data_IF_000106456785
#
_entry.id   IF_000106456785
#
_cell.length_a   1.000
_cell.length_b   1.000
_cell.length_c   1.000
_cell.angle_alpha   90.00
_cell.angle_beta   90.00
_cell.angle_gamma   90.00
#
_symmetry.space_group_name_H-M   'P 1'
#
loop_
_entity.id
_entity.type
_entity.pdbx_description
1 polymer ?
#
# COMPACT_ATOMS: atom_id res chain seq x y z
N UNK A 1 20.60 -3.82 -18.32
CA UNK A 1 19.61 -2.85 -18.71
C UNK A 1 18.61 -3.11 -17.30
N UNK A 2 18.60 -1.88 -16.61
CA UNK A 2 17.70 -1.99 -15.15
C UNK A 2 16.16 -2.33 -15.81
N UNK A 3 15.36 -3.52 -15.43
CA UNK A 3 14.07 -3.84 -15.38
C UNK A 3 13.09 -2.29 -14.55
N UNK A 4 11.94 -2.17 -15.85
CA UNK A 4 11.27 -1.19 -15.03
C UNK A 4 10.98 -1.84 -13.58
N UNK A 5 10.55 -0.89 -12.52
CA UNK A 5 10.18 -1.19 -11.88
C UNK A 5 8.82 -1.41 -11.20
N UNK A 6 8.15 -2.05 -10.45
CA UNK A 6 6.89 -2.82 -10.09
C UNK A 6 6.84 -2.56 -8.18
N UNK A 7 6.02 -1.52 -8.16
CA UNK A 7 5.58 -1.66 -6.71
C UNK A 7 3.98 -2.44 -6.22
N UNK A 8 3.95 -3.52 -5.81
CA UNK A 8 3.28 -4.55 -5.29
C UNK A 8 2.32 -3.89 -4.08
N UNK A 9 1.06 -3.47 -4.56
CA UNK A 9 0.42 -2.71 -2.98
C UNK A 9 -0.49 -4.25 -2.41
N UNK A 10 -0.06 -4.53 -1.58
CA UNK A 10 -1.53 -5.31 -0.62
C UNK A 10 -1.47 -4.76 0.15
N UNK A 11 -3.02 -5.49 0.44
CA UNK A 11 -4.08 -4.94 1.78
C UNK A 11 -5.19 -5.09 1.62
N UNK A 12 -6.49 -4.75 2.14
CA UNK A 12 -7.83 -4.83 2.04
C UNK A 12 -8.84 -3.77 0.89
N UNK A 13 -10.20 -3.73 1.91
CA UNK A 13 -10.80 -2.97 0.63
C UNK A 13 -10.40 -1.51 0.31
N UNK A 14 -9.70 -1.04 1.52
CA UNK A 14 -8.65 0.29 1.21
C UNK A 14 -7.87 0.93 -0.09
N UNK A 15 -7.07 -0.65 0.04
CA UNK A 15 -6.13 -1.12 -0.99
C UNK A 15 -6.97 -1.04 -2.30
N UNK A 16 -7.72 -1.69 -2.16
CA UNK A 16 -8.55 -2.31 -3.35
C UNK A 16 -9.28 -1.29 -4.10
N UNK A 17 -10.09 -0.10 -2.96
CA UNK A 17 -10.74 0.63 -3.79
C UNK A 17 -9.70 1.91 -3.96
N UNK A 18 -8.61 1.62 -3.81
CA UNK A 18 -6.94 3.09 -4.14
C UNK A 18 -6.90 2.92 -5.77
N UNK A 19 -7.65 1.90 -6.64
CA UNK A 19 -7.57 2.32 -7.84
C UNK A 19 -9.05 2.75 -8.49
N UNK A 20 -9.65 3.46 -7.70
CA UNK A 20 -10.91 3.92 -8.23
C UNK A 20 -11.04 5.39 -8.49
N UNK A 21 -10.96 5.45 -9.57
CA UNK A 21 -10.77 6.98 -10.02
C UNK A 21 -12.06 7.97 -9.90
N UNK A 22 -13.15 7.05 -9.35
CA UNK A 22 -14.21 8.32 -8.70
C UNK A 22 -13.77 8.81 -7.39
N UNK A 23 -12.96 8.45 -6.83
CA UNK A 23 -12.70 8.63 -5.51
C UNK A 23 -10.74 9.05 -5.30
N UNK A 24 -10.74 9.58 -6.68
CA UNK A 24 -9.48 9.61 -6.43
C UNK A 24 -8.26 8.97 -5.79
N UNK A 25 -8.62 7.34 -6.28
CA UNK A 25 -8.12 6.70 -5.17
C UNK A 25 -6.28 6.58 -5.07
N UNK A 26 -5.95 6.52 -3.97
CA UNK A 26 -4.26 6.59 -3.99
C UNK A 26 -3.70 5.89 -4.77
N UNK A 27 -3.87 4.84 -5.50
CA UNK A 27 -3.45 4.47 -6.60
C UNK A 27 -3.68 4.73 -7.83
N UNK A 28 -4.77 5.53 -8.11
CA UNK A 28 -4.85 6.22 -9.16
C UNK A 28 -3.83 7.41 -9.15
N UNK A 29 -3.57 7.95 -8.40
CA UNK A 29 -2.39 9.53 -8.10
C UNK A 29 -1.26 9.01 -8.41
N UNK A 30 -1.17 7.16 -7.80
CA UNK A 30 0.21 6.92 -8.01
C UNK A 30 0.87 6.48 -9.03
N UNK A 31 -0.22 6.26 -10.01
CA UNK A 31 -0.29 5.97 -11.05
C UNK A 31 0.30 7.16 -12.41
N UNK A 32 -0.23 8.17 -11.80
CA UNK A 32 -0.31 9.14 -13.04
C UNK A 32 1.02 9.24 -12.67
N UNK A 33 1.40 9.66 -11.33
CA UNK A 33 3.02 9.67 -11.24
C UNK A 33 4.16 8.92 -11.84
N UNK A 34 3.89 7.57 -12.31
CA UNK A 34 5.06 6.23 -12.43
C UNK A 34 4.25 6.31 -13.68
N UNK A 35 3.86 6.71 -14.31
CA UNK A 35 3.63 6.57 -16.01
C UNK A 35 4.77 6.50 -16.58
N UNK A 36 5.37 5.56 -17.35
CA UNK A 36 5.96 5.20 -18.15
C UNK A 36 7.59 5.20 -17.04
N UNK A 37 7.50 4.77 -15.76
CA UNK A 37 8.62 4.77 -14.66
C UNK A 37 8.64 3.66 -14.04
N UNK A 38 6.83 3.19 -13.17
CA UNK A 38 6.61 1.68 -13.27
C UNK A 38 5.48 1.32 -13.28
N UNK A 39 5.76 -0.15 -12.73
CA UNK A 39 4.20 -0.55 -12.83
C UNK A 39 3.38 -0.93 -11.71
N UNK A 40 2.43 0.02 -11.23
CA UNK A 40 1.53 -0.44 -9.85
C UNK A 40 0.68 -1.46 -9.97
N UNK A 41 0.46 -2.51 -9.32
CA UNK A 41 0.09 -3.84 -8.89
C UNK A 41 -0.60 -4.00 -7.56
N UNK A 42 -2.23 -3.81 -8.03
CA UNK A 42 -3.21 -3.73 -6.77
C UNK A 42 -3.54 -5.19 -6.45
N UNK A 43 -3.39 -5.93 -5.02
CA UNK A 43 -3.84 -6.89 -4.86
C UNK A 43 -4.56 -6.56 -3.62
N UNK A 44 -5.19 -5.51 -3.19
CA UNK A 44 -6.43 -4.86 -2.08
C UNK A 44 -7.53 -6.16 -2.27
N UNK A 45 -7.94 -7.45 -1.21
CA UNK A 45 -9.12 -8.02 -1.19
C UNK A 45 -9.71 -7.45 0.02
N UNK A 46 -11.04 -6.61 -0.22
CA UNK A 46 -11.86 -6.50 0.26
C UNK A 46 -12.47 -7.14 1.52
N UNK A 47 -12.85 -7.04 2.62
CA UNK A 47 -12.71 -7.43 3.65
C UNK A 47 -11.84 -8.39 4.30
N UNK A 48 -10.78 -9.02 3.81
CA UNK A 48 -9.98 -9.47 4.39
C UNK A 48 -9.19 -8.84 5.64
N UNK A 49 -8.57 -9.74 6.57
CA UNK A 49 -7.69 -9.22 7.54
C UNK A 49 -6.91 -9.99 7.53
N UNK A 50 -6.04 -10.07 8.57
CA UNK A 50 -4.76 -10.71 8.48
C UNK A 50 -4.19 -11.80 8.30
N UNK A 51 -5.30 -12.76 9.08
CA UNK A 51 -5.50 -14.08 9.41
C UNK A 51 -5.67 -14.78 7.85
N UNK A 52 -6.64 -13.94 6.97
CA UNK A 52 -7.34 -14.85 5.86
C UNK A 52 -6.24 -14.30 5.15
N UNK A 53 -5.70 -13.26 5.12
CA UNK A 53 -4.41 -12.80 4.23
C UNK A 53 -3.18 -13.81 3.98
N UNK A 54 -3.13 -14.69 5.31
CA UNK A 54 -2.07 -15.47 5.46
C UNK A 54 -2.38 -16.55 4.51
N UNK A 55 -3.76 -16.82 4.81
CA UNK A 55 -4.30 -18.52 4.21
C UNK A 55 -4.25 -18.22 2.73
N UNK A 56 -4.43 -16.87 2.21
CA UNK A 56 -4.35 -16.91 0.60
C UNK A 56 -2.56 -16.53 0.12
N UNK A 57 -1.66 -15.72 1.00
CA UNK A 57 -0.69 -15.38 0.62
C UNK A 57 0.01 -16.73 -0.45
N UNK A 58 0.10 -17.34 -0.33
CA UNK A 58 1.08 -18.75 -1.22
C UNK A 58 -0.28 -18.52 -3.13
N UNK A 59 -0.93 -18.23 -2.68
CA UNK A 59 -1.59 -18.32 -3.88
C UNK A 59 -1.38 -16.72 -5.01
N UNK A 60 -1.22 -15.98 -3.97
CA UNK A 60 -0.63 -14.41 -4.86
C UNK A 60 0.79 -14.48 -4.67
N UNK A 61 1.78 -15.16 -4.24
CA UNK A 61 2.95 -15.48 -4.75
C UNK A 61 3.00 -16.32 -6.13
N UNK A 62 2.30 -17.42 -5.95
CA UNK A 62 1.78 -17.70 -7.61
C UNK A 62 1.49 -17.40 -8.30
N UNK A 63 0.63 -16.30 -8.26
CA UNK A 63 0.08 -15.05 -9.33
C UNK A 63 0.79 -14.89 -9.61
N UNK A 64 1.80 -14.37 -9.05
CA UNK A 64 2.69 -13.46 -9.43
C UNK A 64 4.00 -14.32 -9.58
N UNK A 65 4.17 -15.41 -9.80
CA UNK A 65 5.46 -16.28 -10.38
C UNK A 65 5.65 -16.29 -11.80
N UNK A 66 7.00 -15.79 -12.37
CA UNK A 66 7.56 -16.16 -13.39
C UNK A 66 7.22 -14.58 -14.03
N UNK A 67 6.89 -13.39 -13.30
CA UNK A 67 6.85 -12.14 -13.59
C UNK A 67 7.81 -11.76 -13.20
N UNK A 68 8.32 -10.26 -13.84
CA UNK A 68 9.59 -9.74 -12.35
C UNK A 68 9.37 -9.24 -11.10
N UNK A 69 9.74 -9.01 -10.60
CA UNK A 69 9.92 -9.25 -8.64
C UNK A 69 9.71 -7.51 -8.44
N UNK A 70 8.96 -7.60 -7.91
CA UNK A 70 8.87 -5.95 -7.35
C UNK A 70 9.87 -5.65 -6.81
N UNK A 71 10.19 -3.72 -7.17
CA UNK A 71 10.91 -3.23 -6.55
C UNK A 71 10.28 -2.63 -4.97
N UNK A 72 8.91 -2.45 -4.93
CA UNK A 72 8.23 -2.18 -3.29
C UNK A 72 7.48 -3.15 -3.39
N UNK A 73 7.11 -3.33 -2.13
CA UNK A 73 6.07 -4.28 -1.53
C UNK A 73 5.19 -2.99 -0.24
N UNK A 74 3.77 -3.04 -0.33
CA UNK A 74 3.34 -2.22 0.93
C UNK A 74 2.47 -3.32 1.92
N UNK A 75 2.30 -3.53 2.59
CA UNK A 75 1.23 -4.05 3.38
C UNK A 75 0.37 -3.35 3.85
N UNK A 76 -1.05 -3.20 3.63
CA UNK A 76 -2.02 -1.97 4.41
C UNK A 76 -3.09 -3.11 4.70
N UNK A 77 -3.38 -3.83 5.86
CA UNK A 77 -4.05 -4.67 6.62
C UNK A 77 -4.14 -3.78 8.14
N UNK A 78 -5.23 -4.20 9.10
CA UNK A 78 -5.65 -4.19 10.06
C UNK A 78 -7.01 -3.11 10.25
N UNK A 79 -7.50 -2.82 9.15
CA UNK A 79 -8.70 -2.22 9.40
C UNK A 79 -9.69 -2.79 9.84
N UNK A 80 -10.00 -4.26 9.09
CA UNK A 80 -10.36 -5.95 9.26
C UNK A 80 -10.27 -6.27 10.49
N UNK A 81 -8.70 -6.63 10.56
CA UNK A 81 -8.90 -7.14 12.23
C UNK A 81 -9.23 -6.22 13.44
N UNK A 82 -9.40 -4.86 13.34
CA UNK A 82 -9.85 -3.85 14.54
C UNK A 82 -11.38 -4.03 14.66
N UNK A 83 -12.09 -4.87 14.45
CA UNK A 83 -13.22 -5.02 14.31
C UNK A 83 -13.11 -5.31 16.04
N UNK A 84 -14.82 -5.29 16.83
CA UNK A 84 -14.66 -5.40 18.29
C UNK A 84 -14.63 -6.77 17.94
N UNK A 85 -14.57 -7.50 19.50
CA UNK A 85 -14.11 -9.04 19.65
C UNK A 85 -15.08 -10.09 19.27
N UNK A 86 -16.54 -9.13 19.02
CA UNK A 86 -17.68 -10.03 18.92
C UNK A 86 -18.04 -9.95 17.35
N UNK A 87 -17.28 -9.06 16.44
CA UNK A 87 -17.64 -9.40 14.87
C UNK A 87 -16.64 -10.50 14.47
N UNK A 88 -16.94 -10.87 13.17
CA UNK A 88 -16.80 -11.64 12.37
C UNK A 88 -14.93 -11.40 12.23
N UNK A 89 -14.53 -10.36 11.91
CA UNK A 89 -13.60 -10.21 10.79
C UNK A 89 -12.28 -9.96 12.23
N UNK A 90 -12.49 -9.79 13.31
CA UNK A 90 -12.08 -9.81 14.59
C UNK A 90 -10.45 -10.64 14.10
N UNK A 91 -9.59 -9.96 14.25
CA UNK A 91 -8.20 -10.71 14.83
C UNK A 91 -7.17 -10.28 16.35
N UNK A 92 -7.51 -11.10 17.33
CA UNK A 92 -6.52 -10.51 18.20
C UNK A 92 -5.56 -9.82 17.89
N UNK A 93 -4.94 -8.77 18.93
CA UNK A 93 -4.14 -7.76 18.41
C UNK A 93 -2.98 -8.65 18.40
N UNK A 94 -2.50 -9.50 19.22
CA UNK A 94 -0.81 -10.19 19.54
C UNK A 94 -1.22 -11.35 17.83
N UNK A 95 -2.10 -11.63 17.82
CA UNK A 95 -2.47 -12.44 16.61
C UNK A 95 -1.88 -11.67 14.78
N UNK A 96 -2.71 -10.23 15.34
CA UNK A 96 -2.24 -9.44 14.08
C UNK A 96 -0.95 -9.15 14.24
N UNK A 97 -0.38 -8.74 15.36
CA UNK A 97 1.03 -8.52 15.00
C UNK A 97 1.93 -9.75 14.80
N UNK A 98 1.66 -10.98 14.95
CA UNK A 98 2.23 -11.88 14.79
C UNK A 98 1.93 -12.10 13.09
N UNK A 99 0.64 -11.99 12.63
CA UNK A 99 0.73 -12.09 11.45
C UNK A 99 1.32 -11.35 10.44
N UNK A 100 1.16 -10.25 10.90
CA UNK A 100 1.90 -8.94 9.82
C UNK A 100 3.65 -9.22 9.91
N UNK A 101 4.40 -9.61 10.87
CA UNK A 101 5.18 -9.66 10.97
C UNK A 101 5.20 -11.54 10.11
N UNK A 102 4.59 -12.07 10.02
CA UNK A 102 4.51 -13.62 8.79
C UNK A 102 4.49 -13.29 7.67
N UNK A 103 3.53 -12.35 7.18
CA UNK A 103 3.12 -12.03 6.09
C UNK A 103 4.36 -11.08 5.73
N UNK A 104 5.21 -10.26 5.95
CA UNK A 104 6.35 -9.48 5.92
C UNK A 104 7.65 -10.46 5.43
N UNK A 105 7.54 -10.99 6.78
CA UNK A 105 8.88 -11.85 6.58
C UNK A 105 8.68 -13.11 5.18
N UNK A 106 7.43 -13.36 5.00
CA UNK A 106 7.07 -14.58 3.61
C UNK A 106 6.96 -13.90 1.98
N UNK A 107 7.10 -12.67 2.47
CA UNK A 107 7.54 -11.40 1.10
C UNK A 107 8.68 -11.31 1.22
N UNK A 108 9.31 -11.07 2.35
CA UNK A 108 10.91 -11.09 2.02
C UNK A 108 11.73 -12.16 1.51
N UNK A 109 11.56 -13.19 1.93
CA UNK A 109 11.93 -14.71 1.67
C UNK A 109 11.80 -15.00 0.01
N UNK A 110 10.21 -14.27 -0.68
CA UNK A 110 10.32 -14.49 -1.96
C UNK A 110 10.66 -13.16 -2.72
N UNK A 111 10.68 -11.93 -2.38
CA UNK A 111 11.65 -10.77 -3.09
C UNK A 111 12.47 -10.72 -2.04
N UNK A 112 13.65 -10.90 -1.86
CA UNK A 112 14.64 -10.36 -0.46
C UNK A 112 15.35 -9.29 -1.36
N UNK A 113 15.32 -8.84 -2.62
CA UNK A 113 15.76 -7.14 -3.15
C UNK A 113 14.88 -6.64 -3.00
N UNK A 114 13.50 -6.74 -2.59
CA UNK A 114 12.28 -5.66 -2.90
C UNK A 114 12.38 -4.64 -1.44
N UNK A 115 12.09 -3.80 -2.17
CA UNK A 115 11.79 -2.15 -0.32
C UNK A 115 10.50 -2.91 0.22
N UNK A 116 10.37 -2.71 1.72
CA UNK A 116 9.31 -3.04 2.33
C UNK A 116 8.89 -1.90 2.77
N UNK A 117 7.12 -1.80 2.74
CA UNK A 117 6.45 -0.30 3.89
C UNK A 117 5.25 -0.99 4.09
N UNK A 118 5.30 -0.59 5.48
CA UNK A 118 3.63 -1.10 6.22
C UNK A 118 3.08 0.26 6.10
N UNK A 119 1.70 0.41 6.32
CA UNK A 119 0.79 1.05 6.37
C UNK A 119 -0.19 0.58 7.60
N UNK A 120 0.19 1.54 8.82
CA UNK A 120 -1.30 1.29 9.38
C UNK A 120 -2.54 1.41 9.43
N UNK A 121 -3.70 0.74 9.86
CA UNK A 121 -5.13 1.02 9.59
C UNK A 121 -5.43 2.65 10.21
N UNK A 122 -6.24 3.25 8.72
CA UNK A 122 -6.46 4.40 9.03
C UNK A 122 -7.33 4.91 10.32
N UNK A 123 -7.86 5.63 11.14
CA UNK A 123 -8.36 5.82 12.07
C UNK A 123 -10.32 5.95 11.61
N UNK A 124 -10.83 5.40 12.44
CA UNK A 124 -12.36 4.97 11.81
C UNK A 124 -13.35 6.04 13.09
N UNK A 125 -14.15 6.64 12.03
CA UNK A 125 -15.05 7.61 12.84
C UNK A 125 -15.66 8.16 14.07
N UNK A 126 -16.07 8.66 14.04
CA UNK A 126 -16.43 8.55 15.70
C UNK A 126 -17.89 8.07 15.67
N UNK A 127 -18.77 7.23 15.03
CA UNK A 127 -20.07 6.52 14.64
C UNK A 127 -19.52 5.30 14.70
N UNK A 128 -19.56 4.56 15.44
CA UNK A 128 -19.46 2.92 15.80
C UNK A 128 -20.02 2.41 14.35
N UNK A 129 -19.19 2.42 13.56
CA UNK A 129 -19.73 1.63 12.43
C UNK A 129 -19.05 0.11 11.80
N UNK A 130 -19.70 -0.46 11.35
CA UNK A 130 -19.16 -1.89 10.88
C UNK A 130 -18.47 -2.68 12.39
N UNK A 131 -18.92 -2.51 13.33
CA UNK A 131 -18.21 -3.11 14.69
C UNK A 131 -17.00 -2.32 15.34
N UNK A 132 -16.65 -1.17 14.66
CA UNK A 132 -15.36 -0.83 14.62
C UNK A 132 -15.06 0.78 15.78
N UNK A 133 -14.65 1.14 16.07
CA UNK A 133 -14.42 2.24 16.91
C UNK A 133 -12.87 2.81 17.06
N UNK A 134 -12.27 4.08 16.81
CA UNK A 134 -10.98 4.61 16.61
C UNK A 134 -10.02 4.36 17.86
N UNK A 135 -10.92 4.11 19.11
CA UNK A 135 -9.63 3.80 20.02
C UNK A 135 -9.40 2.60 20.03
N UNK A 136 -10.17 1.52 19.31
CA UNK A 136 -9.52 -0.45 18.97
C UNK A 136 -8.72 -0.21 17.62
N UNK A 137 -9.09 0.86 16.60
CA UNK A 137 -7.92 0.63 15.39
C UNK A 137 -6.47 1.61 15.46
N UNK A 138 -6.68 2.70 16.95
CA UNK A 138 -5.36 2.96 17.22
C UNK A 138 -4.20 1.78 18.34
N UNK A 139 -5.16 0.93 18.65
CA UNK A 139 -4.37 -0.31 19.45
C UNK A 139 -3.61 -1.18 18.24
N UNK A 140 -3.97 -1.30 16.85
CA UNK A 140 -3.78 -1.80 16.07
C UNK A 140 -2.79 -1.27 15.25
N UNK A 141 -2.91 -0.26 14.70
CA UNK A 141 -1.90 0.90 14.45
C UNK A 141 -0.72 1.17 15.09
N UNK A 142 -0.78 1.25 16.53
CA UNK A 142 0.31 0.99 17.22
C UNK A 142 1.30 -0.66 17.16
N UNK A 143 0.16 -1.56 16.63
CA UNK A 143 1.01 -2.83 16.94
C UNK A 143 1.44 -2.90 15.54
N UNK A 144 0.60 -2.26 14.85
CA UNK A 144 1.41 -2.04 12.98
C UNK A 144 2.98 -1.32 13.01
N UNK A 145 3.22 -0.29 14.07
CA UNK A 145 4.47 0.45 13.95
C UNK A 145 5.63 -0.58 14.89
N UNK A 146 4.66 -0.97 15.61
CA UNK A 146 6.04 -1.77 16.49
C UNK A 146 6.50 -3.52 15.22
N UNK A 147 5.41 -3.58 14.42
CA UNK A 147 5.76 -4.69 13.77
C UNK A 147 6.85 -4.48 12.51
N UNK A 148 6.45 -3.22 12.05
CA UNK A 148 7.22 -2.44 11.71
C UNK A 148 9.25 -1.85 12.14
N UNK A 149 8.44 -1.54 13.20
CA UNK A 149 10.01 -1.59 14.37
C UNK A 149 10.86 -2.59 14.49
N UNK A 150 10.27 -3.55 14.85
CA UNK A 150 10.83 -5.38 14.97
C UNK A 150 11.05 -5.67 13.79
N UNK A 151 11.02 -5.29 12.32
CA UNK A 151 11.41 -5.78 11.00
C UNK A 151 12.43 -5.02 10.22
N UNK A 152 12.70 -3.38 11.28
CA UNK A 152 13.23 -2.64 10.20
C UNK A 152 12.76 -2.15 9.07
N UNK A 153 11.07 -2.54 8.79
CA UNK A 153 10.34 -1.82 7.77
C UNK A 153 9.88 -0.54 8.36
N UNK A 154 10.40 0.56 7.51
CA UNK A 154 9.39 1.99 7.56
C UNK A 154 7.72 1.95 7.17
N UNK A 155 6.99 2.65 8.52
CA UNK A 155 5.90 2.40 8.43
C UNK A 155 5.33 3.68 7.83
N UNK A 156 4.23 4.12 7.40
CA UNK A 156 3.40 5.03 7.01
C UNK A 156 2.24 5.40 8.12
N UNK A 157 2.77 5.95 9.34
CA UNK A 157 1.37 6.04 10.49
C UNK A 157 0.29 6.92 10.04
N UNK A 158 -0.83 6.60 9.20
CA UNK A 158 -1.92 6.98 8.86
C UNK A 158 -3.17 7.10 9.83
N UNK A 159 -3.05 6.40 11.23
CA UNK A 159 -3.90 6.51 12.64
C UNK A 159 -3.36 7.90 12.92
N UNK A 160 -2.10 7.93 13.07
CA UNK A 160 -1.96 9.31 13.71
C UNK A 160 -1.34 10.33 13.02
N UNK A 161 -1.21 10.31 11.60
CA UNK A 161 -1.48 11.38 10.78
C UNK A 161 -2.67 11.95 10.25
N UNK A 162 -4.08 11.32 10.43
CA UNK A 162 -5.56 11.77 10.03
C UNK A 162 -5.79 12.13 11.41
N UNK A 163 -5.35 11.53 12.62
CA UNK A 163 -6.56 12.50 13.87
C UNK A 163 -7.20 13.54 13.67
N UNK A 164 -5.96 14.78 13.13
CA UNK A 164 -6.75 16.22 12.99
C UNK A 164 -7.77 16.32 12.26
N UNK A 165 -8.04 15.96 11.57
CA UNK A 165 -8.72 15.94 10.15
C UNK A 165 -10.17 14.70 10.24
N UNK A 166 -9.78 13.70 10.82
CA UNK A 166 -10.65 12.95 10.83
C UNK A 166 -11.48 12.04 9.71
N UNK A 167 -12.35 12.42 10.38
CA UNK A 167 -14.01 12.50 9.60
C UNK A 167 -14.17 13.06 8.37
N UNK A 168 -13.49 14.04 8.11
CA UNK A 168 -13.11 14.83 6.21
C UNK A 168 -12.79 13.73 5.48
N UNK A 169 -11.85 12.61 6.18
CA UNK A 169 -10.92 11.39 5.05
C UNK A 169 -11.78 10.50 5.30
N UNK A 170 -12.76 10.39 5.90
CA UNK A 170 -13.57 8.94 5.43
C UNK A 170 -14.69 9.33 4.26
N UNK A 171 -15.58 8.32 3.72
CA UNK A 171 -17.11 8.22 3.34
C UNK A 171 -17.76 8.07 3.80
N UNK A 172 -17.59 6.82 4.95
CA UNK A 172 -18.72 5.98 5.57
C UNK A 172 -18.09 5.76 6.84
N UNK A 173 -16.87 6.34 7.57
CA UNK A 173 -16.84 6.65 8.80
C UNK A 173 -15.27 5.20 8.77
N UNK A 174 -14.84 4.63 7.45
CA UNK A 174 -13.81 3.48 7.55
C UNK A 174 -13.41 4.41 6.34
N UNK A 175 -13.85 3.84 5.43
CA UNK A 175 -13.16 3.70 3.71
C UNK A 175 -12.80 5.40 3.33
N UNK A 176 -11.78 5.46 2.76
CA UNK A 176 -11.28 6.79 2.33
C UNK A 176 -12.12 7.19 1.21
N UNK A 177 -12.05 8.53 1.88
CA UNK A 177 -12.67 9.71 0.22
C UNK A 177 -11.40 10.23 -0.49
N UNK A 178 -11.67 11.31 -0.99
CA UNK A 178 -11.18 11.83 -1.98
C UNK A 178 -10.08 12.56 -1.39
N UNK A 179 -10.30 12.96 0.21
CA UNK A 179 -9.32 13.72 1.11
C UNK A 179 -8.19 12.78 1.11
N UNK A 180 -8.96 11.54 2.05
CA UNK A 180 -7.91 10.47 2.76
C UNK A 180 -7.13 9.69 1.96
N UNK A 181 -7.89 9.52 0.74
CA UNK A 181 -6.89 9.09 -0.56
C UNK A 181 -5.85 9.61 -0.52
N UNK A 182 -6.27 10.96 -0.83
CA UNK A 182 -5.12 12.26 -1.06
C UNK A 182 -3.85 12.15 0.02
N UNK A 183 -4.33 11.70 1.10
CA UNK A 183 -3.19 12.30 2.24
C UNK A 183 -2.48 10.35 2.24
N UNK A 184 -3.34 9.34 1.92
CA UNK A 184 -2.37 8.40 1.90
C UNK A 184 -1.79 8.47 0.87
N UNK A 185 -1.90 9.25 -0.27
CA UNK A 185 -0.57 9.40 -1.14
C UNK A 185 0.57 10.35 -1.40
N UNK A 186 0.31 11.04 -0.39
CA UNK A 186 1.08 12.20 0.17
C UNK A 186 1.96 11.75 1.21
N UNK A 187 1.30 10.80 2.22
CA UNK A 187 2.05 10.37 2.96
C UNK A 187 3.10 9.37 2.58
N UNK A 188 2.39 8.53 1.44
CA UNK A 188 3.56 7.21 1.29
C UNK A 188 4.21 7.59 0.31
N UNK A 189 3.94 8.75 -0.74
CA UNK A 189 5.32 9.05 -1.47
C UNK A 189 6.49 9.98 -0.91
N UNK A 190 5.54 10.80 0.67
CA UNK A 190 7.12 11.71 1.40
C UNK A 190 7.87 10.10 1.32
N UNK A 191 7.44 8.93 2.03
CA UNK A 191 7.97 7.95 2.66
C UNK A 191 8.76 7.21 2.16
N UNK A 192 8.59 6.91 0.71
CA UNK A 192 9.53 6.61 -0.65
C UNK A 192 10.25 7.89 -0.83
N UNK A 193 10.32 8.59 -1.00
CA UNK A 193 11.37 9.77 -1.23
C UNK A 193 12.34 9.61 -0.11
N UNK A 194 11.46 9.83 1.34
CA UNK A 194 12.84 9.61 2.75
C UNK A 194 13.70 8.28 2.53
N UNK A 195 12.94 7.24 2.11
CA UNK A 195 13.30 5.52 2.96
C UNK A 195 14.40 5.00 1.29
N UNK A 196 13.61 5.43 0.13
CA UNK A 196 13.60 4.49 -1.02
C UNK A 196 14.18 5.66 -1.84
N UNK A 197 14.98 6.79 -2.07
CA UNK A 197 14.89 8.09 -3.13
C UNK A 197 14.99 7.51 -4.84
N UNK A 198 15.64 6.56 -4.53
CA UNK A 198 16.14 5.60 -6.07
C UNK A 198 14.53 5.08 -6.62
N UNK A 199 13.79 4.87 -5.91
CA UNK A 199 12.22 4.68 -6.38
C UNK A 199 11.53 6.12 -6.44
N UNK A 200 11.71 6.72 -5.77
CA UNK A 200 10.45 8.14 -5.95
C UNK A 200 10.47 8.44 -8.10
N UNK A 201 9.02 8.71 -7.97
CA UNK A 201 8.80 9.13 -9.37
C UNK A 201 9.96 9.85 -10.31
N UNK A 202 10.63 10.88 -10.03
CA UNK A 202 11.65 11.76 -10.51
C UNK A 202 12.88 11.11 -10.53
N UNK A 203 13.17 10.14 -9.70
CA UNK A 203 14.38 9.19 -9.73
C UNK A 203 14.30 8.31 -11.19
N UNK A 204 13.48 7.96 -11.48
CA UNK A 204 13.09 6.32 -12.13
C UNK A 204 13.23 7.12 -13.63
N UNK A 205 14.14 7.00 -14.61
CA UNK A 205 13.85 7.63 -15.43
C UNK A 205 12.84 6.68 -16.46
N UNK A 206 12.48 7.61 -17.38
CA UNK A 206 11.71 7.05 -18.76
C UNK A 206 12.03 5.58 -19.50
N UNK A 207 11.36 4.37 -19.46
CA UNK A 207 12.50 2.91 -20.27
C UNK A 207 11.93 3.61 -21.19
N UNK A 208 11.03 4.44 -22.11
CA UNK A 208 10.75 4.55 -23.64
C UNK A 208 11.24 5.73 -24.08
N UNK A 209 12.24 6.20 -25.04
CA UNK A 209 12.80 7.41 -25.56
C UNK A 209 11.22 8.47 -25.30
N UNK A 210 11.85 9.72 -25.73
CA UNK A 210 10.68 10.69 -25.78
C UNK A 210 10.83 10.81 -27.53
N UNK A 211 9.43 11.17 -27.89
CA UNK A 211 9.23 11.01 -29.57
C UNK A 211 10.01 11.83 -30.18
N UNK A 212 10.37 12.90 -29.89
CA UNK A 212 11.47 13.64 -30.74
C UNK A 212 12.93 12.97 -31.02
N UNK A 213 13.19 12.38 -30.04
CA UNK A 213 13.93 11.34 -30.27
C UNK A 213 13.79 10.28 -31.46
N UNK A 214 12.99 10.09 -31.26
CA UNK A 214 12.96 9.06 -32.19
C UNK A 214 12.75 9.41 -33.67
N UNK A 215 11.94 10.94 -34.02
CA UNK A 215 11.84 12.00 -35.35
C UNK A 215 13.32 12.37 -35.69
N UNK A 216 14.50 12.07 -34.55
CA UNK A 216 15.70 12.36 -35.17
C UNK A 216 16.32 11.80 -35.50
N UNK A 217 15.96 10.09 -34.97
CA UNK A 217 16.86 8.65 -35.97
C UNK A 217 15.89 8.53 -36.57
N UNK A 218 14.88 8.56 -37.25
CA UNK A 218 13.95 8.77 -38.17
C UNK A 218 14.30 9.60 -39.38
N UNK A 219 14.67 10.98 -39.54
CA UNK A 219 15.59 11.81 -40.27
C UNK A 219 16.90 10.94 -40.32
N UNK A 220 17.50 10.91 -39.74
CA UNK A 220 19.12 10.23 -39.77
C UNK A 220 19.47 8.95 -40.71
N UNK A 221 18.22 8.51 -40.61
CA UNK A 221 17.77 6.58 -41.77
C UNK A 221 17.46 7.26 -43.53
N UNK A 222 16.91 8.73 -43.42
CA UNK A 222 16.89 8.74 -44.70
C UNK A 222 17.73 9.93 -45.20
N UNK A 223 18.91 10.06 -44.79
CA UNK A 223 20.24 10.28 -45.12
C UNK A 223 21.07 9.22 -45.53
#
# INVERSE_FOLDING_TARGET
MTSQPRILLLGDSITQQGSDPAIGGFQTLLEADYIRRADIINRGLSGYNTRWYLDFLPQILTELQGQRAPSLVTLFLGANDADLPTGTQHVPLDQYETNTKKIISTLRAAYPEAAFVLLTPPPVGDNEIYGRNNVTAGKYAASCVRAGATLGVPVVDLWTGMQPQRESYLSDGLHLNVAGNRFVYEAFTATIAKHFPTLAPAAIPFFYPEWTALVELDEQKKA
#
